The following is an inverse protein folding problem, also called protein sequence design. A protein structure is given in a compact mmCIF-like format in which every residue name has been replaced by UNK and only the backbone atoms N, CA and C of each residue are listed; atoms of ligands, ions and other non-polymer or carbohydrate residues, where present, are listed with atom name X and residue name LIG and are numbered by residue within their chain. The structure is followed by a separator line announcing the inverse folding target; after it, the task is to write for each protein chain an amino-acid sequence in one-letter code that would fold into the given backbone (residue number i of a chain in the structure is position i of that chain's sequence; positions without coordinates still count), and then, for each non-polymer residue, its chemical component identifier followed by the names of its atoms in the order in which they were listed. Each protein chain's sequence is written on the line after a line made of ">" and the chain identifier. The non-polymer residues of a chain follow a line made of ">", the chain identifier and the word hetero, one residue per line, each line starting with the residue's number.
data_IF_587538497280
#
_entry.id   IF_587538497280
#
_cell.length_a   1.000
_cell.length_b   1.000
_cell.length_c   1.000
_cell.angle_alpha   90.00
_cell.angle_beta   90.00
_cell.angle_gamma   90.00
#
_symmetry.space_group_name_H-M   'P 1'
#
loop_
_entity.id
_entity.type
_entity.pdbx_description
1 polymer ?
#
# COMPACT_ATOMS: atom_id res chain seq x y z
N UNK A 1 9.91 -14.05 -23.90
CA UNK A 1 9.73 -12.70 -23.73
C UNK A 1 8.61 -12.58 -22.10
N UNK A 2 9.72 -12.86 -21.09
CA UNK A 2 8.85 -12.80 -19.68
C UNK A 2 8.91 -11.34 -19.21
N UNK A 3 8.14 -10.79 -19.78
CA UNK A 3 8.02 -9.20 -18.59
C UNK A 3 8.01 -9.72 -17.32
N UNK A 4 9.14 -9.44 -16.96
CA UNK A 4 8.95 -9.21 -15.18
C UNK A 4 8.26 -8.16 -14.84
N UNK A 5 7.13 -8.32 -14.32
CA UNK A 5 6.16 -7.83 -14.11
C UNK A 5 6.76 -6.93 -12.37
N UNK A 6 7.17 -5.86 -12.84
CA UNK A 6 7.44 -5.11 -11.86
C UNK A 6 6.37 -4.38 -12.01
N UNK A 7 5.84 -4.28 -10.72
CA UNK A 7 4.36 -2.89 -10.36
C UNK A 7 5.09 -1.82 -10.45
N UNK A 8 4.25 -1.03 -11.36
CA UNK A 8 4.55 0.14 -11.47
C UNK A 8 4.44 0.96 -10.39
N UNK A 9 4.98 2.55 -9.77
CA UNK A 9 4.03 3.18 -9.38
C UNK A 9 2.55 3.43 -9.35
N UNK A 10 2.11 3.65 -10.57
CA UNK A 10 0.42 4.04 -10.96
C UNK A 10 -0.03 2.70 -10.76
N UNK A 11 0.17 1.32 -11.07
CA UNK A 11 -0.45 0.14 -10.62
C UNK A 11 -0.31 -0.46 -9.39
N UNK A 12 1.02 0.22 -8.43
CA UNK A 12 0.53 -0.13 -6.67
C UNK A 12 -0.41 1.19 -6.47
N UNK A 13 -0.36 2.21 -6.77
CA UNK A 13 -0.82 3.33 -6.20
C UNK A 13 -2.82 3.25 -6.50
N UNK A 14 -3.00 2.44 -7.71
CA UNK A 14 -4.34 2.09 -8.24
C UNK A 14 -4.51 0.63 -6.97
N UNK A 15 -3.98 -0.29 -7.31
CA UNK A 15 -4.54 -1.26 -6.12
C UNK A 15 -4.25 -0.96 -4.72
N UNK A 16 -3.72 -0.09 -4.10
CA UNK A 16 -3.39 0.73 -2.98
C UNK A 16 -5.46 1.36 -2.68
N UNK A 17 -4.92 2.01 -3.42
CA UNK A 17 -6.60 2.69 -3.64
C UNK A 17 -7.87 1.90 -3.90
N UNK A 18 -7.76 1.15 -4.41
CA UNK A 18 -8.89 0.07 -4.89
C UNK A 18 -9.31 -0.73 -3.57
N UNK A 19 -8.42 -0.88 -2.87
CA UNK A 19 -7.92 -1.96 -1.70
C UNK A 19 -8.23 -0.85 -0.28
N UNK A 20 -8.51 0.56 -0.21
CA UNK A 20 -9.39 1.32 1.16
C UNK A 20 -10.29 1.72 0.39
N UNK A 21 -11.23 1.47 -0.77
CA UNK A 21 -12.13 2.42 -1.74
C UNK A 21 -13.16 1.70 -0.34
N UNK A 22 -12.83 0.25 -0.72
CA UNK A 22 -14.44 -0.67 -0.95
C UNK A 22 -13.93 -1.21 0.77
N UNK A 23 -12.77 -1.04 1.43
CA UNK A 23 -12.60 -1.78 2.29
C UNK A 23 -12.51 -0.66 3.69
N UNK A 24 -12.85 -1.20 4.72
CA UNK A 24 -12.13 -0.64 6.09
C UNK A 24 -10.83 -0.31 6.02
N UNK A 25 -10.44 0.59 6.79
CA UNK A 25 -9.01 0.77 6.95
C UNK A 25 -8.55 -0.66 7.80
N UNK A 26 -8.34 -1.71 7.84
CA UNK A 26 -8.24 -2.94 8.75
C UNK A 26 -6.90 -3.27 8.72
N UNK A 27 -6.58 -4.18 9.46
CA UNK A 27 -4.98 -4.53 9.27
C UNK A 27 -4.14 -5.21 8.22
N UNK A 28 -5.80 -5.95 7.80
CA UNK A 28 -5.28 -6.75 6.60
C UNK A 28 -5.24 -5.99 5.48
N UNK A 29 -5.57 -5.23 5.55
CA UNK A 29 -6.08 -4.10 4.58
C UNK A 29 -4.35 -3.46 4.65
N UNK A 30 -4.14 -2.84 5.49
CA UNK A 30 -2.89 -2.39 5.83
C UNK A 30 -1.66 -3.27 5.47
N UNK A 31 -1.40 -5.06 5.91
CA UNK A 31 -0.55 -5.63 5.64
C UNK A 31 -0.45 -6.07 4.12
N UNK A 32 -2.20 -6.12 3.29
CA UNK A 32 -1.95 -6.51 1.84
C UNK A 32 -1.47 -4.96 1.20
N UNK A 33 -1.43 -3.79 1.79
CA UNK A 33 -1.05 -2.61 1.06
C UNK A 33 0.70 -2.58 1.45
N UNK A 34 1.16 -2.84 2.53
CA UNK A 34 2.45 -3.37 2.80
C UNK A 34 3.00 -4.18 1.48
N UNK A 35 2.78 -5.49 1.55
CA UNK A 35 2.83 -6.19 0.53
C UNK A 35 3.11 -5.74 -0.83
N UNK A 36 1.72 -4.99 -1.22
CA UNK A 36 1.79 -4.27 -2.59
C UNK A 36 3.35 -2.89 -3.11
N UNK A 37 3.44 -2.38 -1.75
CA UNK A 37 4.67 -1.64 -1.61
C UNK A 37 6.10 -2.55 -1.66
N UNK A 38 6.36 -3.30 -1.17
CA UNK A 38 7.58 -4.85 -1.45
C UNK A 38 7.73 -5.04 -2.71
N UNK A 39 6.72 -5.14 -3.34
CA UNK A 39 6.79 -5.61 -5.17
C UNK A 39 7.06 -4.38 -5.57
N UNK A 40 7.29 -3.29 -5.07
CA UNK A 40 7.76 -1.89 -5.69
C UNK A 40 9.54 -1.50 -5.87
N UNK A 41 9.95 -1.34 -7.08
CA UNK A 41 11.43 -1.11 -6.82
C UNK A 41 12.13 0.20 -5.64
N UNK A 42 12.96 -0.72 -5.09
CA UNK A 42 13.62 -0.04 -3.79
C UNK A 42 13.98 1.41 -3.54
N UNK A 43 14.30 1.48 -5.52
CA UNK A 43 14.53 2.81 -5.65
C UNK A 43 13.59 3.64 -6.07
N UNK A 44 12.37 3.79 -5.90
CA UNK A 44 10.95 4.82 -6.20
C UNK A 44 11.06 5.51 -4.73
N UNK A 45 10.52 6.91 -5.22
CA UNK A 45 9.84 7.73 -4.15
C UNK A 45 9.17 7.42 -3.70
N UNK A 46 7.78 6.66 -4.60
CA UNK A 46 6.65 6.60 -4.58
C UNK A 46 6.40 4.95 -3.34
N UNK A 47 7.55 4.61 -2.75
CA UNK A 47 7.70 3.45 -1.78
C UNK A 47 7.53 4.44 -0.74
N UNK A 48 8.64 4.93 -0.45
CA UNK A 48 8.76 5.87 0.51
C UNK A 48 7.02 6.32 1.18
N UNK A 49 7.00 7.49 0.19
CA UNK A 49 5.42 7.70 -0.20
C UNK A 49 4.41 7.12 0.97
N UNK A 50 4.02 5.64 0.05
CA UNK A 50 3.27 4.92 0.64
C UNK A 50 3.52 4.16 1.37
N UNK A 51 4.12 4.05 2.01
CA UNK A 51 4.71 3.23 3.22
C UNK A 51 4.58 4.38 4.52
N UNK A 52 4.59 6.13 4.24
CA UNK A 52 3.99 6.73 4.83
C UNK A 52 2.71 7.12 5.50
N UNK A 53 2.13 6.82 4.32
CA UNK A 53 0.64 6.58 4.29
C UNK A 53 0.16 5.45 4.86
N UNK A 54 0.66 4.42 4.67
CA UNK A 54 0.59 3.24 5.63
C UNK A 54 0.39 3.21 7.16
N UNK A 55 1.50 3.67 7.25
CA UNK A 55 1.96 3.87 8.72
C UNK A 55 0.75 4.90 9.77
N UNK A 56 0.20 6.11 8.75
CA UNK A 56 -0.80 6.91 9.24
C UNK A 56 -1.72 6.00 9.27
N UNK A 57 -2.08 5.31 7.88
CA UNK A 57 -3.67 4.55 8.44
C UNK A 57 -3.67 3.92 9.51
N UNK A 58 -2.08 3.09 9.69
CA UNK A 58 -2.03 1.96 10.78
C UNK A 58 -2.13 2.62 12.39
N UNK A 59 -1.94 4.18 12.51
CA UNK A 59 -2.29 5.03 13.70
C UNK A 59 -3.90 5.31 14.01
N UNK A 60 -4.20 5.31 12.92
CA UNK A 60 -5.94 5.76 12.96
C UNK A 60 -6.76 4.86 12.60
N UNK A 61 -6.36 3.63 12.44
CA UNK A 61 -6.96 2.34 12.19
C UNK A 61 -7.06 1.69 14.10
N UNK A 62 -5.46 2.13 14.87
CA UNK A 62 -5.35 1.71 16.41
C UNK A 62 -6.08 2.47 16.74
N UNK A 63 -6.06 3.59 16.51
CA UNK A 63 -6.79 4.83 17.55
C UNK A 63 -8.28 4.69 17.46
N UNK A 64 -8.75 4.42 16.06
CA UNK A 64 -10.42 3.91 15.81
C UNK A 64 -10.98 2.70 16.93
N UNK A 65 -10.50 2.20 16.92
CA UNK A 65 -10.75 0.99 17.81
C UNK A 65 -11.02 1.35 20.04
N UNK A 66 -10.67 2.06 20.19
CA UNK A 66 -10.56 2.57 21.42
C UNK A 66 -11.83 3.20 22.13
#
# INVERSE_FOLDING_TARGET
>A
MGDLVVLTEEQVQRSFRALFRDAAVTEEAIEKAENLIDQLRLESPLRHRLSEEIEELRRICVANNN
#
